data_IF_423227999248
#
_entry.id   IF_423227999248
#
_cell.length_a   1.000
_cell.length_b   1.000
_cell.length_c   1.000
_cell.angle_alpha   90.00
_cell.angle_beta   90.00
_cell.angle_gamma   90.00
#
_symmetry.space_group_name_H-M   'P 1'
#
loop_
_entity.id
_entity.type
_entity.pdbx_description
1 polymer ?
#
# COMPACT_ATOMS: atom_id res chain seq x y z
N UNK A 1 5.69 0.38 0.55
CA UNK A 1 5.26 2.42 -0.01
C UNK A 1 5.42 2.49 -1.79
N UNK A 2 5.01 3.62 -2.23
CA UNK A 2 4.80 3.65 -3.92
C UNK A 2 6.47 4.36 -3.72
N UNK A 3 7.59 3.89 -4.98
CA UNK A 3 8.66 4.88 -4.78
C UNK A 3 9.18 5.49 -6.13
N UNK A 4 9.87 6.38 -6.36
CA UNK A 4 10.25 6.71 -7.90
C UNK A 4 11.57 7.26 -7.58
N UNK A 5 12.47 7.11 -8.52
CA UNK A 5 14.13 7.39 -7.93
C UNK A 5 14.47 7.93 -9.23
N UNK A 6 14.66 9.39 -9.18
CA UNK A 6 15.29 10.35 -10.20
C UNK A 6 16.76 10.20 -10.18
N UNK A 7 17.53 9.99 -11.30
CA UNK A 7 18.78 10.54 -10.98
C UNK A 7 19.18 11.61 -11.73
N UNK A 8 20.47 12.36 -12.12
CA UNK A 8 20.58 13.41 -12.78
C UNK A 8 22.13 14.06 -11.92
N UNK A 9 22.74 14.73 -13.14
CA UNK A 9 24.17 15.47 -13.08
C UNK A 9 24.21 16.74 -12.74
N UNK A 10 24.66 17.19 -11.51
CA UNK A 10 25.03 18.60 -11.28
C UNK A 10 26.38 18.53 -10.79
N UNK A 11 26.83 20.20 -11.64
CA UNK A 11 28.38 20.03 -11.42
C UNK A 11 29.09 19.08 -11.11
N UNK A 12 28.64 18.08 -12.48
CA UNK A 12 29.60 17.03 -12.30
C UNK A 12 29.75 15.69 -11.78
N UNK A 13 28.64 16.29 -10.52
CA UNK A 13 28.48 14.88 -9.30
C UNK A 13 26.76 14.14 -10.04
N UNK A 14 27.15 12.64 -10.17
CA UNK A 14 25.53 12.41 -9.85
C UNK A 14 24.97 12.40 -9.06
N UNK A 15 23.29 13.16 -8.93
CA UNK A 15 22.78 13.03 -7.54
C UNK A 15 21.24 11.74 -7.82
N UNK A 16 21.12 11.34 -6.67
CA UNK A 16 19.89 10.32 -6.77
C UNK A 16 18.81 10.85 -5.84
N UNK A 17 17.94 11.18 -6.10
CA UNK A 17 16.71 11.02 -5.17
C UNK A 17 15.70 10.67 -5.68
N UNK A 18 14.94 9.63 -4.35
CA UNK A 18 13.57 8.62 -3.87
C UNK A 18 12.84 9.98 -3.49
N UNK A 19 11.86 9.82 -4.50
CA UNK A 19 10.35 10.35 -4.00
C UNK A 19 9.53 9.34 -3.51
N UNK A 20 8.78 9.41 -2.64
CA UNK A 20 7.34 8.43 -2.03
C UNK A 20 5.76 8.80 -2.20
N UNK A 21 4.74 8.27 -2.07
CA UNK A 21 4.09 8.47 -1.88
C UNK A 21 3.33 9.46 -0.72
N UNK A 22 4.06 9.69 0.66
CA UNK A 22 4.29 10.01 1.54
C UNK A 22 5.39 11.29 1.75
N UNK A 23 5.91 11.75 0.70
CA UNK A 23 7.39 12.28 0.94
C UNK A 23 6.80 14.19 1.36
N UNK A 24 7.79 14.33 2.81
CA UNK A 24 7.44 15.19 3.09
C UNK A 24 7.64 16.76 2.38
N UNK A 25 6.77 17.34 2.16
CA UNK A 25 6.64 18.35 1.09
C UNK A 25 6.02 19.69 1.32
N UNK A 26 6.47 20.87 1.18
CA UNK A 26 5.81 21.51 1.23
C UNK A 26 4.30 21.95 0.66
N UNK A 27 4.12 21.23 -0.01
CA UNK A 27 2.62 20.60 -0.80
C UNK A 27 2.45 18.99 -0.48
N UNK A 28 1.12 19.05 0.28
CA UNK A 28 1.29 17.86 0.28
C UNK A 28 0.90 16.54 -0.41
N UNK A 29 2.04 15.79 -0.78
CA UNK A 29 1.38 14.54 -1.62
C UNK A 29 2.21 15.15 -3.29
N UNK A 30 2.67 16.62 -3.58
CA UNK A 30 3.61 16.73 -4.62
C UNK A 30 4.36 17.45 -4.34
N UNK A 31 5.80 16.64 -4.85
CA UNK A 31 6.88 16.97 -5.20
C UNK A 31 7.20 18.21 -6.14
N UNK A 32 7.63 19.05 -5.77
CA UNK A 32 7.78 20.58 -6.63
C UNK A 32 9.39 20.47 -6.90
N UNK A 33 9.58 20.70 -8.50
CA UNK A 33 11.06 20.54 -8.95
C UNK A 33 11.26 22.07 -9.60
N UNK A 34 12.31 22.73 -9.24
CA UNK A 34 12.80 23.83 -9.85
C UNK A 34 13.83 24.45 -9.51
N UNK A 35 14.73 25.99 -9.93
CA UNK A 35 15.69 26.52 -9.32
C UNK A 35 15.78 27.02 -8.27
N UNK A 36 14.51 27.24 -7.70
CA UNK A 36 14.12 28.40 -6.35
C UNK A 36 14.09 27.63 -5.30
N UNK A 37 14.69 27.76 -3.92
CA UNK A 37 14.71 27.09 -3.29
C UNK A 37 13.59 27.42 -2.02
N UNK A 38 12.95 28.32 -1.91
CA UNK A 38 11.83 28.79 -1.52
C UNK A 38 10.70 28.33 -1.84
N UNK A 39 10.62 27.55 -3.18
CA UNK A 39 9.11 26.55 -3.82
C UNK A 39 9.12 25.74 -3.81
N UNK A 40 10.56 25.07 -3.75
CA UNK A 40 11.12 23.51 -4.62
C UNK A 40 11.45 22.52 -3.47
N UNK A 41 10.72 21.15 -3.28
CA UNK A 41 11.50 20.47 -2.64
C UNK A 41 12.45 19.61 -2.99
N UNK A 42 12.66 19.71 -4.66
CA UNK A 42 14.12 19.76 -5.46
C UNK A 42 14.67 20.79 -5.83
N UNK A 43 15.66 20.84 -5.13
CA UNK A 43 16.34 22.13 -6.03
C UNK A 43 16.95 21.79 -7.81
N UNK A 44 17.27 23.02 -8.30
CA UNK A 44 18.07 22.39 -9.96
C UNK A 44 18.58 23.37 -9.54
N UNK A 45 20.21 23.54 -9.58
CA UNK A 45 20.91 24.74 -9.60
C UNK A 45 21.15 25.33 -11.16
N UNK A 46 20.71 24.68 -12.07
CA UNK A 46 21.07 25.15 -13.26
C UNK A 46 20.42 26.07 -13.71
N UNK A 47 20.80 27.13 -14.80
CA UNK A 47 20.13 28.80 -14.77
C UNK A 47 19.13 28.20 -15.94
N UNK A 48 19.14 27.42 -16.60
CA UNK A 48 17.64 27.49 -17.65
C UNK A 48 17.08 26.51 -17.08
N UNK A 49 16.75 26.42 -15.84
CA UNK A 49 15.61 25.77 -15.21
C UNK A 49 14.85 26.53 -14.45
N UNK A 50 13.53 26.76 -14.93
CA UNK A 50 12.77 27.89 -14.26
C UNK A 50 12.52 27.38 -12.67
N UNK A 51 12.09 29.10 -12.18
CA UNK A 51 12.39 28.83 -10.49
C UNK A 51 11.69 27.87 -9.87
N UNK A 52 9.84 27.74 -10.39
CA UNK A 52 9.63 26.39 -10.65
C UNK A 52 9.11 25.59 -11.47
N UNK A 53 9.43 24.58 -12.12
CA UNK A 53 9.22 24.42 -13.59
C UNK A 53 8.27 22.98 -13.14
N UNK A 54 8.29 22.37 -12.48
CA UNK A 54 7.41 20.57 -12.69
C UNK A 54 6.60 20.85 -11.44
N UNK A 55 5.79 19.70 -11.13
CA UNK A 55 5.17 19.20 -10.09
C UNK A 55 5.50 17.16 -10.38
N UNK A 56 5.60 16.55 -9.45
CA UNK A 56 5.40 15.04 -9.39
C UNK A 56 4.51 14.87 -8.74
N UNK A 57 3.68 13.95 -8.82
CA UNK A 57 2.71 13.28 -7.61
C UNK A 57 2.31 11.88 -7.58
N UNK A 58 2.14 11.44 -7.02
CA UNK A 58 1.42 9.91 -7.41
C UNK A 58 -0.24 10.04 -7.02
N UNK A 59 -0.50 9.52 -8.15
CA UNK A 59 -2.17 9.56 -8.49
C UNK A 59 -2.58 8.14 -7.69
N UNK A 60 -3.05 8.07 -6.54
CA UNK A 60 -3.77 7.08 -5.61
C UNK A 60 -4.65 5.89 -6.56
N UNK A 61 -5.87 6.76 -7.65
CA UNK A 61 -6.48 6.04 -8.21
C UNK A 61 -5.98 5.73 -9.67
N UNK A 62 -4.94 5.88 -9.79
CA UNK A 62 -4.34 5.10 -11.46
C UNK A 62 -2.77 4.66 -10.85
N UNK A 63 -2.69 4.93 -9.53
CA UNK A 63 -1.57 4.05 -9.02
C UNK A 63 -0.26 4.23 -9.62
N UNK A 64 0.15 5.65 -9.91
CA UNK A 64 1.37 6.10 -10.75
C UNK A 64 1.64 7.13 -10.63
N UNK A 65 3.11 7.59 -11.13
CA UNK A 65 3.68 8.74 -10.63
C UNK A 65 3.32 9.26 -12.38
N UNK A 66 2.85 10.69 -11.63
CA UNK A 66 2.51 11.37 -13.09
C UNK A 66 3.27 12.83 -12.57
N UNK A 67 3.66 13.68 -14.10
CA UNK A 67 4.73 14.74 -13.80
C UNK A 67 3.67 15.78 -14.93
N UNK A 68 3.79 17.16 -13.75
CA UNK A 68 2.68 18.28 -14.60
C UNK A 68 3.67 19.33 -14.81
N UNK A 69 3.07 19.50 -15.81
CA UNK A 69 4.12 20.84 -16.33
C UNK A 69 3.42 22.18 -15.82
N UNK A 70 4.33 23.38 -14.99
CA UNK A 70 3.71 24.29 -14.54
C UNK A 70 4.07 25.68 -15.33
N UNK A 71 4.72 25.62 -16.31
CA UNK A 71 5.14 26.76 -17.51
C UNK A 71 5.52 26.40 -18.82
N UNK A 72 4.49 27.41 -19.38
CA UNK A 72 4.28 27.32 -20.75
C UNK A 72 5.42 28.18 -21.73
N UNK A 73 6.31 28.51 -21.25
CA UNK A 73 7.37 29.56 -21.92
C UNK A 73 8.82 28.53 -22.19
N UNK A 74 8.84 27.84 -21.14
CA UNK A 74 9.96 26.72 -21.16
C UNK A 74 9.15 25.56 -20.66
N UNK A 75 8.49 24.70 -21.15
CA UNK A 75 7.78 23.46 -21.19
C UNK A 75 9.06 22.81 -20.56
N UNK A 76 8.66 21.24 -19.94
CA UNK A 76 9.78 20.40 -19.70
C UNK A 76 9.41 19.77 -21.00
N UNK A 77 10.86 18.78 -21.84
CA UNK A 77 10.94 17.48 -22.27
C UNK A 77 10.79 16.24 -22.19
N UNK A 78 9.70 15.25 -22.13
CA UNK A 78 9.42 13.96 -22.19
C UNK A 78 9.52 12.89 -22.98
N UNK A 79 11.28 12.18 -22.84
CA UNK A 79 11.00 11.51 -23.75
C UNK A 79 11.54 12.15 -25.02
N UNK A 80 12.26 13.61 -25.31
CA UNK A 80 12.24 14.58 -26.53
C UNK A 80 10.89 15.06 -26.80
N UNK A 81 10.01 15.18 -26.06
CA UNK A 81 9.08 15.68 -26.63
C UNK A 81 8.52 16.59 -25.71
N UNK A 82 7.81 17.93 -26.23
CA UNK A 82 7.62 19.09 -25.24
C UNK A 82 6.22 18.83 -24.44
N UNK A 83 6.29 18.76 -23.18
CA UNK A 83 4.85 18.78 -22.45
C UNK A 83 4.21 20.20 -22.22
N UNK A 84 3.86 20.73 -23.49
CA UNK A 84 2.97 21.89 -23.42
C UNK A 84 2.01 22.14 -22.04
N UNK A 85 0.71 21.07 -22.49
CA UNK A 85 -0.49 20.86 -21.21
C UNK A 85 -0.10 19.82 -21.11
N UNK A 86 -0.98 19.55 -19.98
CA UNK A 86 -1.65 18.42 -18.97
C UNK A 86 -0.08 17.50 -18.31
N UNK A 87 -0.74 16.22 -18.02
CA UNK A 87 0.08 15.20 -16.99
C UNK A 87 0.77 14.34 -18.02
N UNK A 88 1.73 13.69 -17.47
CA UNK A 88 2.32 12.47 -18.22
C UNK A 88 2.72 11.50 -17.00
N UNK A 89 2.02 10.17 -17.44
CA UNK A 89 3.48 9.11 -17.19
C UNK A 89 4.67 9.15 -16.85
N UNK A 90 4.93 8.86 -15.70
CA UNK A 90 6.68 8.50 -15.10
C UNK A 90 6.87 7.16 -15.27
N UNK A 91 7.38 6.37 -15.99
CA UNK A 91 7.79 4.77 -15.72
C UNK A 91 9.58 4.71 -15.78
N UNK A 92 9.80 3.56 -15.38
CA UNK A 92 11.36 3.21 -15.66
C UNK A 92 12.00 3.97 -16.55
N UNK A 93 12.91 4.24 -16.82
CA UNK A 93 13.58 5.15 -18.11
C UNK A 93 12.88 5.89 -19.10
N UNK A 94 11.70 6.65 -17.80
CA UNK A 94 11.60 8.11 -18.47
C UNK A 94 13.02 9.37 -18.43
N UNK A 95 12.99 9.86 -18.90
CA UNK A 95 13.92 10.92 -19.52
C UNK A 95 13.28 12.70 -19.42
N UNK A 96 13.83 13.17 -18.65
CA UNK A 96 12.77 14.40 -18.34
C UNK A 96 14.14 15.46 -18.50
N UNK A 97 13.95 16.11 -19.06
CA UNK A 97 14.52 17.50 -19.39
C UNK A 97 13.79 19.26 -19.26
N UNK A 98 14.68 19.60 -18.50
CA UNK A 98 14.17 21.01 -17.97
C UNK A 98 14.86 21.76 -18.34
N UNK A 99 14.92 22.51 -19.22
CA UNK A 99 15.78 23.50 -19.81
C UNK A 99 17.08 22.81 -20.56
N UNK A 100 18.18 22.73 -19.94
CA UNK A 100 19.54 22.00 -20.08
C UNK A 100 19.71 21.01 -19.08
N UNK A 101 18.81 20.94 -18.19
CA UNK A 101 19.16 19.80 -16.89
C UNK A 101 18.59 18.52 -17.09
N UNK A 102 19.42 17.66 -17.24
CA UNK A 102 18.59 16.59 -17.79
C UNK A 102 18.81 15.32 -16.34
N UNK A 103 17.20 14.85 -15.93
CA UNK A 103 17.06 13.82 -15.20
C UNK A 103 16.68 12.58 -15.51
N UNK A 104 17.00 11.27 -15.34
CA UNK A 104 16.17 9.93 -15.47
C UNK A 104 15.42 9.37 -14.15
N UNK A 105 14.40 8.55 -14.78
CA UNK A 105 13.83 7.47 -13.77
C UNK A 105 14.54 6.53 -13.86
N UNK A 106 15.06 6.28 -12.75
CA UNK A 106 16.00 4.86 -12.87
C UNK A 106 15.23 3.85 -11.81
N UNK A 107 14.73 4.15 -11.11
CA UNK A 107 13.72 3.09 -10.43
C UNK A 107 12.30 3.47 -10.25
N UNK A 108 11.37 2.70 -10.25
CA UNK A 108 9.71 2.95 -9.89
C UNK A 108 9.37 1.25 -9.18
N UNK A 109 9.18 1.54 -7.70
CA UNK A 109 8.58 0.46 -6.81
C UNK A 109 7.59 0.68 -6.31
N UNK A 110 6.47 0.01 -6.89
CA UNK A 110 5.23 -0.02 -6.94
C UNK A 110 4.49 -1.04 -5.91
N UNK A 111 3.57 -0.66 -4.78
CA UNK A 111 2.88 -1.81 -4.03
C UNK A 111 1.82 -2.17 -4.96
N UNK A 112 1.82 -3.05 -5.11
CA UNK A 112 0.59 -4.09 -5.71
C UNK A 112 -0.61 -3.83 -4.72
N UNK A 113 -1.53 -3.23 -5.22
CA UNK A 113 -3.02 -3.63 -4.09
C UNK A 113 -3.16 -4.62 -4.25
N UNK A 114 -2.79 -5.73 -3.13
CA UNK A 114 -3.21 -7.02 -2.78
C UNK A 114 -4.78 -7.13 -2.62
N UNK A 115 -5.47 -7.12 -3.93
CA UNK A 115 -6.56 -7.90 -3.75
C UNK A 115 -6.56 -9.10 -3.51
N UNK A 116 -7.21 -9.77 -2.33
CA UNK A 116 -7.33 -11.13 -2.41
C UNK A 116 -7.36 -11.77 -3.30
N UNK A 117 -6.94 -12.65 -4.02
CA UNK A 117 -7.93 -13.72 -4.92
C UNK A 117 -9.21 -14.29 -4.73
N UNK A 118 -9.93 -14.02 -5.05
CA UNK A 118 -11.19 -14.44 -5.25
C UNK A 118 -10.76 -15.92 -5.40
N UNK A 119 -11.00 -16.69 -4.18
CA UNK A 119 -10.93 -18.36 -4.38
C UNK A 119 -12.21 -18.93 -4.86
N UNK A 120 -12.09 -19.18 -6.06
CA UNK A 120 -13.45 -19.99 -6.73
C UNK A 120 -13.10 -21.35 -6.69
N UNK A 121 -13.38 -22.26 -5.03
CA UNK A 121 -13.94 -23.36 -4.95
C UNK A 121 -14.86 -24.05 -5.96
N UNK A 122 -14.18 -24.84 -6.98
CA UNK A 122 -14.89 -25.81 -7.49
C UNK A 122 -15.51 -26.88 -6.52
N UNK A 123 -16.65 -27.52 -6.57
CA UNK A 123 -17.95 -28.09 -5.23
C UNK A 123 -16.79 -29.74 -5.69
N UNK A 124 -16.31 -30.50 -5.98
CA UNK A 124 -15.93 -31.73 -6.28
C UNK A 124 -13.94 -31.97 -6.40
N UNK A 125 -13.40 -30.97 -6.03
CA UNK A 125 -12.10 -31.13 -5.74
C UNK A 125 -11.57 -32.03 -4.37
N UNK A 126 -11.15 -33.18 -4.01
CA UNK A 126 -10.08 -33.61 -2.47
C UNK A 126 -9.34 -32.68 -2.31
N UNK A 127 -9.58 -31.73 -1.57
CA UNK A 127 -7.95 -31.36 -0.83
C UNK A 127 -7.32 -32.14 -0.54
N UNK A 128 -5.68 -31.93 -1.10
CA UNK A 128 -4.43 -32.74 -0.42
C UNK A 128 -3.71 -31.71 -0.09
N UNK A 129 -4.15 -30.47 0.89
CA UNK A 129 -3.41 -29.51 1.61
C UNK A 129 -2.96 -29.94 2.78
N UNK A 130 -1.99 -30.03 3.62
CA UNK A 130 -1.72 -29.84 4.74
C UNK A 130 -2.75 -29.07 5.73
N UNK A 131 -3.18 -29.77 7.01
CA UNK A 131 -4.33 -28.76 7.30
C UNK A 131 -3.57 -28.73 8.88
N UNK A 132 -2.92 -27.43 9.11
CA UNK A 132 -3.17 -26.26 9.86
C UNK A 132 -4.59 -25.59 10.44
N UNK A 133 -4.92 -26.96 11.10
CA UNK A 133 -6.10 -26.80 12.17
C UNK A 133 -5.51 -26.04 12.75
N UNK A 134 -5.52 -24.90 13.44
CA UNK A 134 -6.09 -23.93 14.51
C UNK A 134 -6.83 -24.77 15.30
N UNK A 135 -5.91 -24.90 16.58
CA UNK A 135 -7.05 -26.11 17.56
C UNK A 135 -7.88 -26.00 17.60
N UNK A 136 -9.06 -27.27 17.48
CA UNK A 136 -11.03 -26.41 17.31
C UNK A 136 -11.25 -26.26 19.22
N UNK A 137 -11.28 -25.30 18.91
CA UNK A 137 -11.86 -24.46 20.25
C UNK A 137 -12.83 -25.42 20.83
N UNK A 138 -13.01 -25.79 21.48
CA UNK A 138 -14.01 -27.16 21.84
C UNK A 138 -14.69 -26.38 22.65
N UNK A 139 -16.54 -26.60 22.73
CA UNK A 139 -17.48 -25.65 23.54
C UNK A 139 -17.98 -26.60 24.23
N UNK A 140 -18.24 -26.35 25.51
CA UNK A 140 -19.18 -26.59 26.31
C UNK A 140 -20.01 -25.98 27.25
N UNK A 141 -21.14 -26.73 27.74
CA UNK A 141 -22.78 -26.17 28.60
C UNK A 141 -22.07 -26.20 30.28
N UNK A 142 -22.11 -25.02 30.18
CA UNK A 142 -21.46 -24.85 31.96
C UNK A 142 -22.82 -25.30 32.66
N UNK A 143 -23.20 -25.77 33.73
CA UNK A 143 -24.39 -26.20 34.55
C UNK A 143 -24.58 -25.02 35.19
N UNK A 144 -26.28 -24.24 35.20
CA UNK A 144 -25.89 -23.17 36.34
C UNK A 144 -26.18 -23.73 37.82
N UNK A 145 -26.21 -24.59 38.30
CA UNK A 145 -26.82 -25.44 39.99
C UNK A 145 -25.65 -26.09 39.95
N UNK A 146 -24.61 -26.56 39.34
CA UNK A 146 -23.44 -27.22 39.82
C UNK A 146 -22.06 -26.48 39.15
N UNK A 147 -21.87 -25.89 38.01
CA UNK A 147 -20.84 -25.45 37.55
C UNK A 147 -19.97 -26.59 36.86
N UNK A 148 -20.37 -27.07 37.04
CA UNK A 148 -19.85 -29.06 35.79
C UNK A 148 -20.34 -28.57 34.27
N UNK A 149 -19.32 -28.85 33.50
CA UNK A 149 -19.46 -28.56 32.29
C UNK A 149 -19.14 -30.26 31.47
N UNK A 150 -20.35 -29.55 30.61
CA UNK A 150 -21.02 -30.84 29.71
C UNK A 150 -20.94 -30.89 28.35
N UNK A 151 -21.16 -32.11 27.82
CA UNK A 151 -21.11 -32.01 26.13
C UNK A 151 -22.30 -31.49 25.41
N UNK A 152 -22.39 -30.66 24.27
CA UNK A 152 -23.61 -30.20 23.80
C UNK A 152 -24.88 -31.38 23.87
N UNK A 153 -24.36 -32.57 23.27
CA UNK A 153 -25.06 -33.96 23.40
C UNK A 153 -26.09 -33.70 24.45
N UNK A 154 -25.58 -33.44 25.37
CA UNK A 154 -26.18 -33.29 26.83
C UNK A 154 -27.66 -32.29 26.88
N UNK A 155 -27.55 -31.21 26.03
CA UNK A 155 -28.32 -30.28 26.28
C UNK A 155 -30.34 -30.49 26.05
N UNK A 156 -30.16 -31.61 25.94
CA UNK A 156 -31.63 -32.20 25.51
C UNK A 156 -31.66 -33.50 26.68
N UNK A 157 -30.83 -33.95 27.30
CA UNK A 157 -30.51 -34.49 28.38
C UNK A 157 -30.77 -34.31 29.87
N UNK A 158 -30.27 -33.19 30.12
CA UNK A 158 -30.10 -32.56 31.35
C UNK A 158 -28.30 -32.68 31.91
N UNK A 159 -27.81 -32.28 32.75
CA UNK A 159 -26.49 -32.30 33.76
C UNK A 159 -26.68 -33.73 34.16
N UNK A 160 -26.04 -34.85 33.69
CA UNK A 160 -25.16 -36.32 34.10
C UNK A 160 -24.94 -36.12 36.14
N UNK A 161 -24.58 -34.56 36.24
CA UNK A 161 -24.49 -35.22 37.74
C UNK A 161 -25.71 -34.46 38.25
N UNK A 162 -26.22 -33.24 37.99
CA UNK A 162 -27.14 -33.23 38.51
C UNK A 162 -28.49 -32.70 38.67
N UNK A 163 -28.52 -33.33 37.52
CA UNK A 163 -30.06 -33.53 36.95
C UNK A 163 -30.89 -32.63 36.03
N UNK A 164 -30.09 -31.40 36.25
CA UNK A 164 -30.23 -29.94 36.14
C UNK A 164 -30.80 -30.08 34.76
N UNK A 165 -31.64 -29.43 33.96
CA UNK A 165 -32.14 -29.10 32.76
C UNK A 165 -30.58 -27.89 32.15
N UNK A 166 -30.27 -28.11 30.49
CA UNK A 166 -28.63 -28.08 30.38
C UNK A 166 -29.37 -26.79 29.32
N UNK A 167 -30.85 -26.62 28.92
CA UNK A 167 -31.55 -26.05 27.93
C UNK A 167 -31.34 -24.49 27.79
N UNK A 168 -30.86 -23.96 28.90
CA UNK A 168 -30.06 -22.61 29.68
C UNK A 168 -29.05 -22.64 30.20
N UNK A 169 -28.24 -23.36 30.11
CA UNK A 169 -26.73 -23.20 30.19
C UNK A 169 -25.71 -22.23 29.49
N UNK A 170 -25.03 -21.79 30.06
CA UNK A 170 -24.06 -20.89 29.17
C UNK A 170 -23.36 -21.95 28.44
N UNK A 171 -22.57 -21.39 26.80
CA UNK A 171 -21.61 -21.88 26.28
C UNK A 171 -19.88 -21.60 26.98
N UNK A 172 -19.37 -22.12 27.04
CA UNK A 172 -17.90 -21.86 27.81
C UNK A 172 -16.98 -22.50 26.72
N UNK A 173 -15.57 -21.82 26.84
CA UNK A 173 -14.81 -22.25 26.08
C UNK A 173 -14.37 -23.45 26.94
N UNK A 174 -13.80 -24.94 26.55
CA UNK A 174 -12.67 -25.58 27.01
C UNK A 174 -11.24 -25.25 26.48
N UNK A 175 -10.86 -24.41 27.31
CA UNK A 175 -9.67 -24.68 27.75
C UNK A 175 -8.67 -26.27 27.83
N UNK A 176 -7.93 -26.54 26.58
CA UNK A 176 -7.41 -27.90 27.18
C UNK A 176 -6.15 -27.33 27.87
N UNK A 177 -6.40 -27.46 29.20
CA UNK A 177 -5.18 -27.34 30.26
C UNK A 177 -4.27 -28.82 30.10
N UNK A 178 -2.88 -28.63 29.83
CA UNK A 178 -2.36 -29.19 30.17
C UNK A 178 -1.42 -30.24 31.03
#
# INVERSE_FOLDING_TARGET
>A
MNELTLTWTEAGQSCTRTLNDQYPTQHPGMVRIGRDPTRCDIVLSHPTVSGLHIEIYFNQAKQNFYLKNLRDTNPPLINYQKLITGEVLLSLGSHIQLGQQQLEVTAVSLEPFLIPPTQLFSPNEPNSQAIFYPNPVQYGLQCPKCDHVSSYQQLNSGCPWCGTSLASAISVVLSTEH
#
